data_IF_365724594923
#
_entry.id   IF_365724594923
#
_cell.length_a   1.000
_cell.length_b   1.000
_cell.length_c   1.000
_cell.angle_alpha   90.00
_cell.angle_beta   90.00
_cell.angle_gamma   90.00
#
_symmetry.space_group_name_H-M   'P 1'
#
loop_
_entity.id
_entity.type
_entity.pdbx_description
1 polymer ?
#
# COMPACT_ATOMS: atom_id res chain seq x y z
N UNK A 1 -6.92 13.45 -28.45
CA UNK A 1 -7.98 13.78 -27.26
C UNK A 1 -7.26 13.68 -25.56
N UNK A 2 -6.34 14.55 -25.58
CA UNK A 2 -5.12 14.85 -24.16
C UNK A 2 -5.56 15.03 -22.84
N UNK A 3 -6.88 15.86 -23.42
CA UNK A 3 -7.88 16.13 -21.81
C UNK A 3 -8.18 15.58 -21.84
N UNK A 4 -9.12 14.39 -22.01
CA UNK A 4 -9.48 12.62 -21.26
C UNK A 4 -8.48 12.17 -20.63
N UNK A 5 -7.49 11.67 -21.39
CA UNK A 5 -6.42 11.27 -20.92
C UNK A 5 -5.59 12.01 -19.11
N UNK A 6 -5.57 13.30 -19.64
CA UNK A 6 -4.94 14.38 -18.13
C UNK A 6 -6.12 13.28 -17.05
N UNK A 7 -7.19 13.41 -17.55
CA UNK A 7 -8.13 13.59 -16.14
C UNK A 7 -8.14 12.30 -15.50
N UNK A 8 -8.10 11.09 -16.77
CA UNK A 8 -7.72 9.88 -15.44
C UNK A 8 -6.80 9.96 -15.12
N UNK A 9 -5.65 10.02 -15.52
CA UNK A 9 -4.21 10.29 -14.73
C UNK A 9 -4.83 10.97 -13.35
N UNK A 10 -5.24 11.96 -13.16
CA UNK A 10 -5.16 12.58 -12.00
C UNK A 10 -6.56 12.20 -11.13
N UNK A 11 -7.08 10.83 -11.28
CA UNK A 11 -7.63 10.18 -9.99
C UNK A 11 -6.94 9.07 -9.71
N UNK A 12 -5.77 8.78 -9.94
CA UNK A 12 -5.02 7.58 -9.42
C UNK A 12 -4.19 7.95 -7.97
N UNK A 13 -5.03 8.19 -6.93
CA UNK A 13 -4.16 8.83 -6.08
C UNK A 13 -3.84 7.35 -4.62
N UNK A 14 -4.30 6.64 -4.58
CA UNK A 14 -3.70 5.83 -3.57
C UNK A 14 -1.99 5.18 -3.82
N UNK A 15 -1.67 4.78 -2.38
CA UNK A 15 -0.83 4.24 -2.53
C UNK A 15 -0.83 3.03 -1.55
N UNK A 16 -0.78 1.71 -2.47
CA UNK A 16 -1.12 0.33 -1.61
C UNK A 16 0.13 -0.13 -0.82
N UNK A 17 0.22 -0.10 0.46
CA UNK A 17 1.59 -1.04 1.41
C UNK A 17 1.40 -2.35 1.46
N UNK A 18 2.08 -3.04 1.19
CA UNK A 18 2.00 -4.34 1.00
C UNK A 18 3.24 -5.08 2.02
N UNK A 19 3.04 -5.91 3.13
CA UNK A 19 3.88 -7.24 3.59
C UNK A 19 3.73 -8.44 3.69
N UNK A 20 4.72 -9.66 3.41
CA UNK A 20 3.78 -10.65 3.35
C UNK A 20 5.54 -11.35 3.57
N UNK A 21 4.64 -12.84 3.95
CA UNK A 21 5.74 -13.63 4.51
C UNK A 21 6.46 -14.20 3.41
N UNK A 22 7.20 -15.13 3.07
CA UNK A 22 7.87 -15.59 2.19
C UNK A 22 6.56 -16.44 1.72
N UNK A 23 6.98 -17.00 0.19
CA UNK A 23 5.83 -17.88 -0.47
C UNK A 23 4.51 -17.53 0.03
N UNK A 24 4.47 -16.55 0.38
CA UNK A 24 3.08 -16.47 0.37
C UNK A 24 2.15 -16.45 -0.95
N UNK A 25 0.90 -17.22 -1.05
CA UNK A 25 0.12 -16.96 -1.97
C UNK A 25 -0.14 -16.36 -3.10
N UNK A 26 -0.08 -15.47 -4.16
CA UNK A 26 -0.59 -14.56 -5.06
C UNK A 26 -2.22 -14.03 -4.71
N UNK A 27 -2.88 -15.11 -4.71
CA UNK A 27 -4.75 -15.04 -4.38
C UNK A 27 -4.54 -14.37 -2.90
N UNK A 28 -3.93 -14.83 -2.05
CA UNK A 28 -4.37 -14.30 -1.14
C UNK A 28 -3.65 -12.38 -0.66
N UNK A 29 -3.10 -12.60 -1.09
CA UNK A 29 -2.25 -11.04 -1.26
C UNK A 29 -3.19 -9.91 -2.14
N UNK A 30 -3.63 -10.79 -3.13
CA UNK A 30 -4.98 -10.25 -3.96
C UNK A 30 -6.22 -10.06 -3.14
N UNK A 31 -6.85 -10.74 -2.88
CA UNK A 31 -8.18 -10.82 -1.72
C UNK A 31 -8.05 -9.72 -1.01
N UNK A 32 -6.70 -9.76 -0.22
CA UNK A 32 -6.68 -8.76 1.19
C UNK A 32 -6.52 -7.26 0.20
N UNK A 33 -6.04 -7.15 -0.74
CA UNK A 33 -5.74 -5.85 -1.32
C UNK A 33 -7.28 -5.09 -1.91
N UNK A 34 -7.82 -6.26 -2.14
CA UNK A 34 -9.31 -5.87 -2.94
C UNK A 34 -10.07 -5.52 -1.71
N UNK A 35 -9.89 -6.30 -0.04
CA UNK A 35 -10.51 -5.38 0.78
C UNK A 35 -10.55 -4.21 1.33
N UNK A 36 -8.87 -4.48 1.48
CA UNK A 36 -8.72 -2.97 1.79
C UNK A 36 -9.32 -2.00 0.92
N UNK A 37 -9.39 -2.09 -0.57
CA UNK A 37 -10.11 -1.14 -0.86
C UNK A 37 -11.62 -0.86 -0.38
N UNK A 38 -12.09 -1.63 -0.68
CA UNK A 38 -13.33 -2.00 -0.22
C UNK A 38 -13.51 -1.36 1.07
N UNK A 39 -12.56 -0.87 2.14
CA UNK A 39 -12.55 -0.26 3.32
C UNK A 39 -12.54 1.35 3.21
N UNK A 40 -11.46 1.77 2.14
CA UNK A 40 -11.60 2.77 1.27
C UNK A 40 -12.68 3.54 0.53
N UNK A 41 -13.95 2.61 0.10
CA UNK A 41 -14.80 3.08 -0.59
C UNK A 41 -13.84 3.40 -1.65
N UNK A 42 -12.89 2.29 -2.19
CA UNK A 42 -12.05 2.80 -3.28
C UNK A 42 -12.36 1.68 -4.54
N UNK A 43 -11.72 2.03 -5.88
CA UNK A 43 -11.73 1.01 -6.55
C UNK A 43 -10.17 0.55 -7.26
N UNK A 44 -9.93 -0.68 -8.35
CA UNK A 44 -8.40 -0.60 -8.19
C UNK A 44 -8.09 0.65 -8.86
N UNK A 45 -8.95 1.48 -9.95
CA UNK A 45 -8.55 2.65 -10.77
C UNK A 45 -7.83 3.41 -9.83
N UNK A 46 -7.56 3.48 -8.83
CA UNK A 46 -7.76 4.57 -7.66
C UNK A 46 -6.29 4.29 -7.18
N UNK A 47 -5.90 3.40 -7.75
CA UNK A 47 -4.27 3.25 -6.94
C UNK A 47 -3.37 3.08 -8.17
N UNK A 48 -2.35 3.61 -7.61
CA UNK A 48 -1.39 4.61 -8.27
C UNK A 48 -0.23 3.84 -8.17
N UNK A 49 0.08 3.03 -6.85
CA UNK A 49 1.68 2.36 -6.69
C UNK A 49 1.17 1.58 -5.97
N UNK A 50 1.61 -0.09 -5.82
CA UNK A 50 2.15 -0.83 -4.85
C UNK A 50 3.53 -0.72 -4.20
N UNK A 51 3.88 -0.46 -3.00
CA UNK A 51 4.92 0.08 -2.19
C UNK A 51 4.95 -1.27 -1.13
N UNK A 52 6.69 -2.27 -1.15
CA UNK A 52 6.76 -3.17 0.06
C UNK A 52 7.87 -2.56 0.59
N UNK A 53 8.35 -3.75 1.10
CA UNK A 53 10.50 -3.07 1.77
C UNK A 53 11.12 -4.19 0.90
N UNK A 54 11.80 -3.31 1.11
CA UNK A 54 13.39 -4.36 -0.69
C UNK A 54 13.50 -5.37 -0.35
N UNK A 55 13.35 -6.17 1.05
CA UNK A 55 13.42 -7.38 1.24
C UNK A 55 12.53 -8.21 0.63
N UNK A 56 11.58 -7.62 -0.17
CA UNK A 56 10.13 -8.90 -0.55
C UNK A 56 10.68 -8.19 -2.37
N UNK A 57 11.46 -7.40 -3.04
CA UNK A 57 11.23 -6.95 -4.10
C UNK A 57 10.88 -8.31 -5.22
N UNK A 58 11.78 -9.67 -4.71
CA UNK A 58 11.34 -10.41 -5.38
C UNK A 58 10.41 -11.71 -5.24
N UNK A 59 9.41 -11.04 -4.17
CA UNK A 59 8.42 -11.63 -3.91
C UNK A 59 7.24 -11.63 -4.62
N UNK A 60 7.20 -12.96 -5.36
CA UNK A 60 5.88 -13.14 -6.34
C UNK A 60 4.55 -12.75 -5.99
N UNK A 61 3.96 -12.67 -4.51
CA UNK A 61 2.78 -12.32 -4.12
C UNK A 61 2.80 -10.53 -4.50
N UNK A 62 4.15 -10.33 -4.21
CA UNK A 62 3.65 -8.20 -4.21
C UNK A 62 3.58 -7.88 -5.63
N UNK A 63 4.36 -8.45 -7.04
CA UNK A 63 4.29 -8.30 -7.88
C UNK A 63 3.40 -8.60 -8.58
N UNK A 64 2.34 -9.80 -7.82
CA UNK A 64 1.48 -9.84 -8.40
C UNK A 64 0.24 -9.36 -8.19
N UNK A 65 0.33 -8.45 -6.74
CA UNK A 65 -0.90 -7.88 -6.73
C UNK A 65 -0.78 -6.42 -7.54
N UNK A 66 0.68 -5.32 -7.31
CA UNK A 66 1.19 -4.80 -8.96
C UNK A 66 0.11 -4.96 -10.62
N UNK A 67 0.51 -5.93 -10.93
CA UNK A 67 0.20 -6.44 -12.10
C UNK A 67 -1.45 -6.59 -11.77
N UNK A 68 -2.38 -6.86 -10.87
CA UNK A 68 -3.49 -6.99 -11.02
C UNK A 68 -3.89 -5.63 -11.08
N UNK A 69 -3.34 -4.49 -10.90
CA UNK A 69 -3.85 -3.21 -10.58
C UNK A 69 -3.11 -2.47 -11.94
N UNK A 70 -2.37 -3.40 -12.55
CA UNK A 70 -1.82 -2.71 -13.77
C UNK A 70 -0.63 -1.43 -13.52
N UNK A 71 -0.31 -1.29 -12.24
CA UNK A 71 0.21 -0.19 -11.19
C UNK A 71 1.78 -1.09 -11.04
N UNK A 72 3.34 0.04 -11.54
CA UNK A 72 4.68 -0.42 -10.81
C UNK A 72 4.61 -1.10 -9.09
N UNK A 73 5.57 -1.39 -9.03
CA UNK A 73 5.51 -1.66 -7.72
C UNK A 73 6.76 -0.87 -7.11
N UNK A 74 6.64 -0.63 -6.17
CA UNK A 74 8.22 0.39 -5.63
C UNK A 74 8.67 -0.02 -4.43
N UNK A 75 9.60 -0.74 -3.89
CA UNK A 75 10.84 -0.83 -2.59
C UNK A 75 11.62 0.15 -2.00
N UNK A 76 10.76 0.15 -0.95
CA UNK A 76 11.91 0.99 0.01
C UNK A 76 12.61 0.24 1.10
N UNK A 77 14.21 0.59 1.63
CA UNK A 77 14.80 0.41 2.63
C UNK A 77 14.36 -0.10 3.86
N UNK A 78 14.56 -0.34 4.68
CA UNK A 78 14.01 -0.84 6.13
C UNK A 78 13.78 1.01 6.39
N UNK A 79 15.40 1.37 6.86
CA UNK A 79 15.41 2.75 7.45
C UNK A 79 14.72 3.87 6.63
N UNK A 80 13.94 3.68 5.32
CA UNK A 80 13.24 4.83 4.78
C UNK A 80 11.64 4.26 5.79
N UNK A 81 11.31 3.28 5.62
CA UNK A 81 9.99 2.73 5.96
C UNK A 81 10.20 3.28 7.53
N UNK A 82 10.83 2.91 8.26
CA UNK A 82 11.20 3.30 9.62
C UNK A 82 11.16 4.86 9.89
N UNK A 83 11.75 5.60 8.97
CA UNK A 83 10.97 7.25 8.96
C UNK A 83 9.69 7.51 9.06
N UNK A 84 8.63 6.53 8.84
CA UNK A 84 7.73 6.55 8.89
C UNK A 84 7.16 6.59 10.83
N UNK A 85 7.59 5.93 11.18
CA UNK A 85 7.21 5.36 12.44
C UNK A 85 6.45 6.35 13.29
N UNK A 86 6.46 7.60 13.21
CA UNK A 86 5.73 8.41 14.28
C UNK A 86 4.19 8.42 13.62
N UNK A 87 4.30 8.11 12.56
CA UNK A 87 2.69 8.45 11.77
C UNK A 87 2.15 6.85 11.48
N UNK A 88 2.75 5.38 12.20
CA UNK A 88 1.97 4.10 12.18
C UNK A 88 1.01 4.43 13.12
N UNK A 89 0.03 3.25 12.73
CA UNK A 89 -1.17 3.45 13.54
C UNK A 89 -1.24 1.38 14.38
N UNK A 90 -0.37 1.27 13.55
CA UNK A 90 -0.15 -0.60 14.13
C UNK A 90 1.23 -0.73 13.91
N UNK A 91 2.23 -0.14 14.88
CA UNK A 91 3.54 -0.38 15.19
C UNK A 91 3.49 -2.14 15.30
N UNK A 92 4.55 -2.36 15.03
CA UNK A 92 4.83 -3.89 16.18
C UNK A 92 6.45 -3.84 16.14
N UNK A 93 6.67 -4.80 17.38
CA UNK A 93 8.41 -4.79 17.81
C UNK A 93 8.61 -6.05 17.02
N UNK A 94 7.29 -7.07 17.05
CA UNK A 94 8.14 -8.63 16.01
C UNK A 94 8.50 -8.12 14.74
N UNK A 95 7.89 -7.18 13.86
CA UNK A 95 8.54 -6.42 12.44
C UNK A 95 9.17 -6.16 12.74
N UNK A 96 9.81 -5.29 13.66
CA UNK A 96 10.78 -4.58 13.85
C UNK A 96 11.98 -5.65 14.38
N UNK A 97 11.67 -6.38 14.55
CA UNK A 97 13.17 -7.96 14.99
C UNK A 97 13.38 -7.82 13.75
N UNK A 98 12.12 -8.74 12.77
CA UNK A 98 12.94 -9.35 11.29
C UNK A 98 12.92 -8.42 10.40
N UNK A 99 12.61 -6.89 10.29
CA UNK A 99 12.56 -6.13 9.04
C UNK A 99 13.60 -4.88 9.14
N UNK A 100 13.66 -4.70 10.49
CA UNK A 100 14.42 -2.91 10.91
C UNK A 100 13.13 -1.92 10.86
N UNK A 101 12.20 -2.25 10.76
CA UNK A 101 11.17 -1.06 10.73
C UNK A 101 10.10 -1.87 11.68
N UNK A 102 9.10 -0.61 12.47
CA UNK A 102 7.64 -0.75 13.14
C UNK A 102 6.87 -1.40 12.11
N UNK A 103 6.87 -1.59 10.62
CA UNK A 103 5.46 -1.34 10.02
C UNK A 103 6.03 -1.46 8.59
N UNK A 104 5.60 -2.64 7.80
CA UNK A 104 6.20 -2.52 6.35
C UNK A 104 4.87 -1.91 5.83
N UNK A 105 3.51 -2.54 5.38
CA UNK A 105 2.58 -2.43 4.93
C UNK A 105 1.87 -0.80 5.31
N UNK A 106 1.90 0.23 6.51
CA UNK A 106 2.17 0.96 6.68
C UNK A 106 3.25 2.06 6.39
N UNK A 107 4.03 2.09 6.68
CA UNK A 107 5.28 2.25 6.38
C UNK A 107 5.70 2.91 4.83
N UNK A 108 5.20 1.56 3.75
CA UNK A 108 5.44 1.97 2.97
C UNK A 108 4.46 2.37 2.25
N UNK A 109 3.61 2.13 2.37
CA UNK A 109 1.85 3.15 2.01
C UNK A 109 2.14 4.75 1.89
N UNK A 110 2.77 5.00 3.06
CA UNK A 110 3.34 6.42 3.88
C UNK A 110 4.41 6.89 3.13
N UNK A 111 5.49 5.92 3.05
CA UNK A 111 6.60 6.28 2.36
C UNK A 111 5.90 6.83 0.66
N UNK A 112 5.73 6.18 -0.13
CA UNK A 112 5.11 5.91 -1.38
C UNK A 112 4.04 7.31 -1.54
N UNK A 113 3.42 7.65 -0.81
CA UNK A 113 2.25 8.53 -0.92
C UNK A 113 2.73 10.00 -0.48
N UNK A 114 3.80 10.22 0.45
CA UNK A 114 4.29 11.08 0.70
C UNK A 114 3.76 12.15 2.09
N UNK A 115 4.60 13.10 2.65
CA UNK A 115 4.48 13.50 3.64
C UNK A 115 2.76 14.57 4.20
N UNK A 116 2.68 14.42 3.00
CA UNK A 116 0.60 15.42 2.98
C UNK A 116 -0.20 14.01 3.14
N UNK A 117 0.31 12.42 2.57
CA UNK A 117 -0.88 11.79 2.90
C UNK A 117 -1.13 11.36 4.48
N UNK A 118 -2.11 10.19 4.12
CA UNK A 118 -2.58 9.93 5.40
C UNK A 118 -3.04 8.27 5.56
N UNK A 119 -2.76 7.79 6.11
CA UNK A 119 -3.42 6.52 6.23
C UNK A 119 -4.54 6.38 6.46
N UNK A 120 -5.62 6.33 4.80
CA UNK A 120 -6.93 5.94 4.84
C UNK A 120 -7.37 4.34 5.60
N UNK A 121 -6.71 3.46 5.39
CA UNK A 121 -6.47 2.13 5.70
C UNK A 121 -5.56 1.63 6.55
N UNK A 122 -5.60 1.93 7.92
CA UNK A 122 -4.68 1.32 8.57
C UNK A 122 -4.29 -0.22 8.37
N UNK A 123 -3.44 -0.99 8.59
CA UNK A 123 -2.99 -1.96 8.28
C UNK A 123 -3.84 -3.42 8.78
N UNK A 124 -4.68 -3.61 7.45
CA UNK A 124 -5.33 -5.19 7.27
C UNK A 124 -4.57 -6.15 7.62
N UNK A 125 -4.65 -7.63 7.48
CA UNK A 125 -3.87 -8.77 7.97
C UNK A 125 -4.89 -9.83 7.07
N UNK A 126 -4.21 -10.70 6.22
CA UNK A 126 -4.54 -12.07 5.92
C UNK A 126 -3.75 -13.24 7.47
N UNK A 127 -4.01 -14.29 7.09
CA UNK A 127 -2.78 -15.46 7.36
C UNK A 127 -1.29 -15.39 7.51
N UNK A 128 -1.05 -14.85 6.20
CA UNK A 128 0.84 -14.60 5.69
C UNK A 128 0.18 -12.84 4.74
N UNK A 129 -0.30 -11.99 5.10
CA UNK A 129 -0.02 -10.77 4.36
C UNK A 129 -0.32 -9.77 5.08
N UNK A 130 -0.30 -8.61 5.05
CA UNK A 130 -0.79 -7.93 5.25
C UNK A 130 -0.91 -5.92 4.14
N UNK A 131 -1.49 -5.08 4.41
CA UNK A 131 -1.91 -4.59 3.62
C UNK A 131 -2.46 -3.16 4.10
N UNK A 132 -1.85 -2.09 3.50
CA UNK A 132 -2.85 -0.67 4.15
C UNK A 132 -2.97 -0.24 2.94
N UNK A 133 -3.64 1.62 3.04
CA UNK A 133 -3.76 2.64 2.11
C UNK A 133 -3.43 3.45 2.29
N UNK A 134 -2.78 4.77 1.79
CA UNK A 134 -2.58 5.89 1.93
C UNK A 134 -2.77 7.01 0.82
N UNK A 135 -3.10 7.99 1.27
CA UNK A 135 -3.30 8.92 0.23
C UNK A 135 -4.08 10.00 0.92
N UNK A 136 -4.52 10.82 -0.45
CA UNK A 136 -5.03 12.39 0.35
C UNK A 136 -6.05 12.10 1.20
N UNK A 137 -6.04 13.01 2.51
CA UNK A 137 -6.64 12.71 3.91
C UNK A 137 -8.49 13.00 3.35
N UNK A 138 -8.46 13.98 1.83
CA UNK A 138 -9.90 13.97 1.86
C UNK A 138 -10.50 12.88 0.42
N UNK A 139 -9.84 12.51 0.82
CA UNK A 139 -9.97 10.75 -0.48
C UNK A 139 -11.74 10.42 -0.42
N UNK A 140 -11.45 9.92 1.02
CA UNK A 140 -13.49 9.67 1.22
C UNK A 140 -14.53 10.68 0.94
N UNK A 141 -14.08 12.09 1.29
CA UNK A 141 -15.29 13.47 0.67
C UNK A 141 -15.32 13.33 -0.52
N UNK A 142 -14.01 12.99 -1.71
CA UNK A 142 -14.64 13.11 -2.59
C UNK A 142 -14.89 11.83 -3.41
N UNK A 143 -15.05 10.48 -3.04
CA UNK A 143 -15.75 9.94 -3.60
C UNK A 143 -17.45 10.01 -3.19
N UNK A 144 -17.74 10.67 -2.04
CA UNK A 144 -18.95 10.83 -2.02
C UNK A 144 -20.03 11.58 -2.85
N UNK A 145 -18.88 12.46 -3.85
CA UNK A 145 -19.72 13.20 -4.54
C UNK A 145 -19.72 12.37 -6.06
#
# INVERSE_FOLDING_TARGET
>A
MPSAEGMTLVTAKLVMGLGCERDTAPEEAIALAEQALAHAGASGRDVALVASLDARAEEPAIHAVARHFSVPPRFFDAATLEAQSPRLKNPSKVVFAHTGCHGVAEGAALSGAGSDAVLLVPKIRSARATVAIAGPADFARGTLR
#
